data_IF_113070518529
#
_entry.id   IF_113070518529
#
_cell.length_a   1.000
_cell.length_b   1.000
_cell.length_c   1.000
_cell.angle_alpha   90.00
_cell.angle_beta   90.00
_cell.angle_gamma   90.00
#
_symmetry.space_group_name_H-M   'P 1'
#
loop_
_entity.id
_entity.type
_entity.pdbx_description
1 polymer ?
#
# COMPACT_ATOMS: atom_id res chain seq x y z
N UNK A 1 12.19 8.14 16.38
CA UNK A 1 12.76 7.10 16.73
C UNK A 1 13.38 5.98 18.20
N UNK A 2 13.65 7.27 18.79
CA UNK A 2 14.06 6.72 20.52
C UNK A 2 12.97 6.19 21.39
N UNK A 3 11.78 6.97 21.18
CA UNK A 3 10.93 6.95 21.65
C UNK A 3 10.33 5.35 21.24
N UNK A 4 10.13 4.68 19.77
CA UNK A 4 9.80 3.86 19.01
C UNK A 4 10.57 2.67 19.57
N UNK A 5 11.43 2.70 20.00
CA UNK A 5 12.98 1.82 20.64
C UNK A 5 12.96 1.60 22.17
N UNK A 6 11.82 2.22 22.78
CA UNK A 6 12.08 2.06 24.08
C UNK A 6 10.37 1.43 24.41
N UNK A 7 9.38 1.54 23.24
CA UNK A 7 8.15 1.75 23.71
C UNK A 7 7.20 0.15 22.51
N UNK A 8 8.16 0.23 21.69
CA UNK A 8 7.85 -1.14 20.53
C UNK A 8 6.78 -0.67 19.54
N UNK A 9 6.64 0.42 19.61
CA UNK A 9 5.61 1.37 18.99
C UNK A 9 6.44 1.47 17.06
N UNK A 10 5.68 1.12 16.50
CA UNK A 10 6.59 1.34 14.75
C UNK A 10 6.35 2.90 14.56
N UNK A 11 7.38 3.55 13.72
CA UNK A 11 7.51 4.31 13.27
C UNK A 11 7.60 4.52 11.79
N UNK A 12 6.39 5.07 11.45
CA UNK A 12 5.82 5.44 10.27
C UNK A 12 5.90 6.99 9.65
N UNK A 13 6.32 6.72 8.41
CA UNK A 13 7.00 8.28 8.37
C UNK A 13 6.77 8.63 6.65
N UNK A 14 6.41 9.64 6.38
CA UNK A 14 5.35 10.13 5.22
C UNK A 14 7.15 10.71 4.87
N UNK A 15 7.67 10.84 3.79
CA UNK A 15 8.73 10.39 2.96
C UNK A 15 8.81 11.87 2.51
N UNK A 16 8.32 13.08 3.08
CA UNK A 16 8.28 14.35 2.70
C UNK A 16 9.75 15.15 2.31
N UNK A 17 9.68 16.15 0.93
CA UNK A 17 10.83 16.53 0.86
C UNK A 17 9.89 18.45 0.73
N UNK A 18 8.71 18.65 0.98
CA UNK A 18 8.76 19.92 1.14
C UNK A 18 8.90 20.84 2.05
N UNK A 19 10.19 19.84 2.89
CA UNK A 19 11.61 20.72 3.50
C UNK A 19 12.22 20.10 2.60
N UNK A 20 12.91 21.09 1.80
CA UNK A 20 14.55 20.80 1.04
C UNK A 20 15.44 21.67 1.86
N UNK A 21 15.28 21.02 2.87
CA UNK A 21 16.56 21.26 3.89
C UNK A 21 17.31 19.94 4.04
N UNK A 22 17.38 18.80 3.84
CA UNK A 22 18.02 17.50 3.53
C UNK A 22 17.78 16.68 2.28
N UNK A 23 19.08 15.69 2.02
CA UNK A 23 19.20 14.50 1.51
C UNK A 23 18.60 13.11 1.54
N UNK A 24 18.54 12.40 0.57
CA UNK A 24 18.25 11.07 1.16
C UNK A 24 19.49 10.36 2.40
N UNK A 25 20.70 10.89 1.98
CA UNK A 25 21.88 10.54 2.54
C UNK A 25 21.40 11.03 4.09
N UNK A 26 21.44 12.30 4.67
CA UNK A 26 21.30 12.58 5.69
C UNK A 26 19.55 12.15 6.41
N UNK A 27 18.66 11.79 6.09
CA UNK A 27 17.52 10.90 5.88
C UNK A 27 18.12 9.33 6.52
N UNK A 28 18.84 8.54 5.75
CA UNK A 28 19.58 7.55 6.04
C UNK A 28 20.44 7.55 7.02
N UNK A 29 21.32 8.79 7.35
CA UNK A 29 21.63 8.58 8.91
C UNK A 29 21.13 9.00 9.80
N UNK A 30 20.01 9.68 9.71
CA UNK A 30 18.78 10.11 10.84
C UNK A 30 18.32 8.68 11.25
N UNK A 31 18.13 7.67 10.18
CA UNK A 31 17.56 6.29 10.41
C UNK A 31 18.44 5.74 11.37
N UNK A 32 19.58 5.49 10.75
CA UNK A 32 21.04 4.96 11.37
C UNK A 32 20.71 3.14 11.87
N UNK A 33 20.10 2.82 10.61
CA UNK A 33 20.00 1.44 10.61
C UNK A 33 18.84 0.89 11.32
N UNK A 34 18.30 1.48 11.50
CA UNK A 34 16.46 1.39 12.73
C UNK A 34 15.59 1.40 11.63
N UNK A 35 14.60 -0.14 12.14
CA UNK A 35 13.91 -0.24 11.64
C UNK A 35 12.48 1.03 11.28
N UNK A 36 12.15 1.24 10.17
CA UNK A 36 11.20 2.27 9.89
C UNK A 36 10.68 2.01 9.06
N UNK A 37 8.95 2.05 8.68
CA UNK A 37 8.29 2.03 7.25
C UNK A 37 7.76 3.29 6.82
N UNK A 38 8.35 3.57 5.89
CA UNK A 38 8.54 5.04 4.68
C UNK A 38 7.09 5.07 3.92
N UNK A 39 5.81 6.01 3.85
CA UNK A 39 5.42 5.45 2.64
C UNK A 39 5.71 6.96 1.57
N UNK A 40 4.92 6.27 0.29
CA UNK A 40 5.13 7.00 -0.55
C UNK A 40 6.59 7.28 -0.99
N UNK A 41 7.34 6.15 -0.70
CA UNK A 41 9.05 5.84 -1.06
C UNK A 41 9.16 5.91 -2.45
N UNK A 42 8.40 5.98 -3.47
CA UNK A 42 8.13 6.19 -5.03
C UNK A 42 8.58 7.93 -5.13
N UNK A 43 8.57 8.65 -4.42
CA UNK A 43 8.69 10.07 -4.35
C UNK A 43 7.57 11.08 -4.86
N UNK A 44 6.78 10.86 -5.71
CA UNK A 44 6.02 11.18 -6.09
C UNK A 44 4.65 12.10 -4.95
N UNK A 45 4.35 11.03 -3.93
CA UNK A 45 3.62 11.54 -2.90
C UNK A 45 3.93 12.90 -1.85
N UNK A 46 5.25 13.37 -2.20
CA UNK A 46 6.12 14.82 -1.46
C UNK A 46 7.54 14.16 -0.74
N UNK A 47 8.24 13.23 -1.32
CA UNK A 47 9.90 12.86 -0.84
C UNK A 47 10.44 13.24 -1.20
N UNK A 48 11.90 13.28 -0.88
CA UNK A 48 13.08 13.94 -1.36
C UNK A 48 13.40 13.87 -3.07
N UNK A 49 12.70 14.74 -3.85
CA UNK A 49 12.59 14.67 -5.05
C UNK A 49 12.61 12.81 -5.73
N UNK A 50 12.94 12.88 -6.67
CA UNK A 50 12.78 11.33 -7.08
C UNK A 50 13.95 10.30 -6.90
N UNK A 51 15.17 10.90 -6.10
CA UNK A 51 16.09 10.23 -5.41
C UNK A 51 15.90 9.60 -4.13
N UNK A 52 14.76 9.83 -3.41
CA UNK A 52 13.93 9.25 -2.05
C UNK A 52 13.63 7.34 -2.89
N UNK A 53 13.19 7.34 -3.61
CA UNK A 53 13.05 5.92 -4.26
C UNK A 53 14.10 5.13 -3.93
N UNK A 54 15.32 5.66 -3.65
CA UNK A 54 16.91 4.39 -3.43
C UNK A 54 16.85 4.19 -1.96
N UNK A 55 16.12 4.96 -0.82
CA UNK A 55 15.96 3.88 0.52
C UNK A 55 15.31 2.63 0.16
N UNK A 56 14.89 2.41 -1.15
CA UNK A 56 14.26 0.89 -1.50
C UNK A 56 15.35 -0.33 -1.19
N UNK A 57 16.60 0.11 -1.27
CA UNK A 57 17.67 -0.40 -1.12
C UNK A 57 18.47 -1.05 0.15
N UNK A 58 17.70 -0.20 1.02
CA UNK A 58 17.68 -1.04 2.59
C UNK A 58 17.33 -1.45 3.42
N UNK A 59 17.99 -2.29 3.56
CA UNK A 59 17.02 -3.70 4.40
C UNK A 59 16.49 -3.27 5.43
N UNK A 60 16.30 -2.34 6.36
CA UNK A 60 15.59 -1.79 7.21
C UNK A 60 14.87 -0.97 7.18
N UNK A 61 14.65 -0.31 6.23
CA UNK A 61 13.16 0.40 5.58
C UNK A 61 12.26 -0.48 5.05
N UNK A 62 11.31 -0.40 5.65
CA UNK A 62 10.17 -0.79 4.83
C UNK A 62 9.34 0.20 4.25
N UNK A 63 9.20 0.02 2.69
CA UNK A 63 9.01 0.99 1.69
C UNK A 63 7.22 0.55 1.27
N UNK A 64 6.29 1.28 1.41
CA UNK A 64 5.40 1.55 0.96
C UNK A 64 5.18 2.31 -0.56
N UNK A 65 3.95 2.63 -1.36
CA UNK A 65 4.16 3.11 -2.45
C UNK A 65 2.59 3.52 -2.49
N UNK A 66 2.13 4.39 -3.14
CA UNK A 66 0.84 4.92 -2.98
C UNK A 66 0.12 4.50 -4.23
N UNK A 67 -1.66 4.50 -4.34
CA UNK A 67 -1.79 3.85 -5.71
C UNK A 67 -2.19 4.53 -6.27
N UNK A 68 -2.01 6.04 -6.77
CA UNK A 68 -2.05 6.77 -8.08
C UNK A 68 -0.96 6.80 -9.28
N UNK A 69 0.37 6.84 -8.51
CA UNK A 69 1.38 6.36 -9.36
C UNK A 69 1.38 5.41 -10.23
N UNK A 70 0.31 4.18 -10.08
CA UNK A 70 0.63 2.81 -10.54
C UNK A 70 -0.32 2.46 -11.15
N UNK A 71 -0.43 1.66 -12.22
CA UNK A 71 0.05 0.94 -12.58
C UNK A 71 0.78 2.60 -13.69
N UNK A 72 2.40 2.64 -14.12
CA UNK A 72 2.63 3.40 -15.42
C UNK A 72 1.70 3.76 -16.59
N UNK A 73 1.06 4.85 -16.54
CA UNK A 73 0.42 5.00 -17.96
C UNK A 73 0.47 5.93 -18.10
N UNK A 74 -0.07 6.11 -19.93
CA UNK A 74 0.16 7.45 -20.70
C UNK A 74 -0.77 8.58 -20.21
N UNK A 75 -1.62 8.09 -19.05
CA UNK A 75 -2.11 9.79 -18.40
C UNK A 75 -1.56 9.85 -17.05
N UNK A 76 -0.59 8.93 -16.41
CA UNK A 76 -0.23 8.72 -15.00
C UNK A 76 0.26 10.35 -14.74
N UNK A 77 1.35 10.79 -15.42
CA UNK A 77 2.04 12.06 -15.54
C UNK A 77 1.02 13.42 -14.98
N UNK A 78 0.21 13.26 -15.75
CA UNK A 78 -0.47 14.42 -16.06
C UNK A 78 -1.63 14.35 -14.77
N UNK A 79 -2.26 13.40 -14.78
CA UNK A 79 -2.88 12.94 -13.49
C UNK A 79 -2.52 13.20 -11.96
N UNK A 80 -1.22 13.29 -11.98
CA UNK A 80 -0.35 13.08 -10.84
C UNK A 80 -0.23 14.52 -10.32
N UNK A 81 -0.29 14.96 -11.63
CA UNK A 81 0.78 17.16 -11.90
C UNK A 81 -0.60 17.49 -10.75
N UNK A 82 -1.43 17.01 -11.84
CA UNK A 82 -3.09 17.70 -11.59
C UNK A 82 -3.16 17.57 -9.84
N UNK A 83 -3.15 16.34 -9.15
CA UNK A 83 -3.36 15.72 -8.08
C UNK A 83 -2.45 16.56 -7.00
N UNK A 84 -0.96 16.83 -7.24
CA UNK A 84 0.08 17.15 -6.99
C UNK A 84 -0.15 19.05 -6.51
N UNK A 85 -0.46 19.53 -7.85
CA UNK A 85 -1.23 21.06 -7.23
C UNK A 85 -2.35 21.12 -6.93
N UNK A 86 -3.50 20.25 -6.73
CA UNK A 86 -4.24 20.43 -5.79
C UNK A 86 -4.29 20.11 -3.94
N UNK A 87 -3.40 18.65 -4.10
CA UNK A 87 -3.08 18.60 -2.65
C UNK A 87 -2.63 19.46 -1.94
N UNK A 88 -1.39 20.33 -2.49
CA UNK A 88 -0.26 20.86 -1.74
C UNK A 88 -1.35 22.60 -2.56
N UNK A 89 -2.21 22.77 -2.67
CA UNK A 89 -2.46 23.86 -2.87
C UNK A 89 -1.65 25.24 -3.97
N UNK A 90 -1.14 24.54 -4.93
CA UNK A 90 -0.07 25.01 -5.73
C UNK A 90 -1.71 25.71 -6.90
N UNK A 91 -0.85 26.83 -7.45
CA UNK A 91 -1.24 27.22 -8.39
C UNK A 91 -1.27 27.16 -9.79
N UNK A 92 -1.47 26.40 -10.69
CA UNK A 92 -0.97 26.29 -12.27
C UNK A 92 -0.05 27.50 -13.07
N UNK A 93 -1.13 28.63 -12.81
CA UNK A 93 -0.73 30.15 -12.82
C UNK A 93 0.47 30.57 -12.58
N UNK A 94 0.94 30.27 -11.76
CA UNK A 94 2.34 30.43 -11.00
C UNK A 94 3.68 29.81 -11.41
N UNK A 95 4.52 29.94 -12.43
CA UNK A 95 5.64 29.14 -12.57
C UNK A 95 6.16 28.80 -11.92
N UNK A 96 6.63 28.97 -11.03
CA UNK A 96 7.64 28.75 -9.56
C UNK A 96 6.43 27.19 -9.15
N UNK A 97 5.63 27.58 -8.97
CA UNK A 97 4.46 26.15 -8.14
C UNK A 97 4.59 25.28 -9.53
N UNK A 98 4.36 25.41 -10.81
CA UNK A 98 4.44 24.23 -11.59
C UNK A 98 6.07 24.02 -11.92
N UNK A 99 6.79 24.60 -11.75
CA UNK A 99 7.72 24.05 -11.68
C UNK A 99 8.40 23.31 -10.31
N UNK A 100 7.62 23.61 -9.24
CA UNK A 100 8.01 22.36 -7.75
C UNK A 100 7.28 20.88 -8.54
N UNK A 101 6.19 21.34 -9.14
CA UNK A 101 5.14 20.27 -9.29
C UNK A 101 6.04 19.08 -10.01
N UNK A 102 6.18 19.30 -11.54
CA UNK A 102 6.89 19.09 -12.55
C UNK A 102 8.82 18.49 -11.72
N UNK A 103 9.19 19.02 -10.85
CA UNK A 103 10.13 18.58 -9.83
C UNK A 103 10.24 17.40 -9.30
N UNK A 104 8.40 17.04 -9.23
CA UNK A 104 8.63 16.00 -8.22
C UNK A 104 7.74 14.83 -8.99
N UNK A 105 7.40 14.98 -10.26
CA UNK A 105 6.14 14.23 -10.96
C UNK A 105 7.53 13.48 -11.92
N UNK A 106 7.75 12.72 -12.21
CA UNK A 106 9.15 12.16 -12.61
C UNK A 106 8.60 10.63 -13.93
N UNK A 107 8.56 10.62 -15.01
CA UNK A 107 8.19 9.15 -15.50
C UNK A 107 9.14 8.07 -15.34
N UNK A 108 10.98 8.42 -15.03
CA UNK A 108 11.74 7.44 -14.62
C UNK A 108 11.27 6.79 -13.42
N UNK A 109 10.92 7.56 -12.58
CA UNK A 109 10.70 7.31 -11.12
C UNK A 109 9.83 6.39 -10.91
N UNK A 110 8.56 6.70 -11.41
CA UNK A 110 7.16 6.28 -11.65
C UNK A 110 7.55 4.59 -12.23
N UNK A 111 7.96 4.61 -13.48
CA UNK A 111 7.99 3.16 -14.07
C UNK A 111 9.31 2.41 -13.26
N UNK A 112 10.28 3.12 -12.54
CA UNK A 112 11.02 2.12 -11.82
C UNK A 112 9.99 1.58 -10.71
N UNK A 113 9.13 2.74 -9.98
CA UNK A 113 7.97 1.90 -8.97
C UNK A 113 7.65 0.63 -9.68
N UNK A 114 7.08 0.65 -10.77
CA UNK A 114 6.27 -0.68 -10.91
C UNK A 114 7.15 -1.27 -11.20
N UNK A 115 8.63 -1.64 -11.29
CA UNK A 115 9.82 -3.00 -11.57
C UNK A 115 9.41 -3.11 -10.16
N UNK A 116 10.30 -2.43 -9.14
CA UNK A 116 10.25 -2.78 -7.79
C UNK A 116 9.69 -3.42 -7.15
N UNK A 117 8.14 -3.16 -7.04
CA UNK A 117 6.75 -3.63 -6.74
C UNK A 117 6.91 -5.33 -7.68
N UNK A 118 7.48 -5.85 -8.52
CA UNK A 118 7.19 -6.98 -9.57
C UNK A 118 8.60 -7.94 -8.11
N UNK A 119 9.98 -7.31 -8.75
CA UNK A 119 11.33 -7.47 -7.78
C UNK A 119 10.82 -7.80 -6.45
N UNK A 120 9.88 -7.35 -5.63
CA UNK A 120 9.29 -7.93 -4.72
C UNK A 120 10.44 -6.64 -3.51
N UNK A 121 10.85 -5.48 -4.03
CA UNK A 121 11.77 -4.65 -3.59
C UNK A 121 10.97 -3.91 -2.81
N UNK A 122 9.63 -3.33 -3.38
CA UNK A 122 8.93 -2.26 -2.67
C UNK A 122 7.47 -3.49 -1.95
N UNK A 123 7.98 -3.51 -0.47
CA UNK A 123 6.70 -4.62 0.17
C UNK A 123 5.46 -4.06 0.23
N UNK A 124 5.30 -3.13 0.51
CA UNK A 124 3.75 -2.56 0.90
C UNK A 124 2.70 -1.78 -0.60
N UNK A 125 1.51 -1.57 -0.48
CA UNK A 125 1.01 -0.91 -0.71
C UNK A 125 0.28 0.37 0.36
N UNK A 126 -0.13 1.39 0.11
CA UNK A 126 -0.87 2.12 0.49
C UNK A 126 -1.72 2.38 -0.39
N UNK A 127 -3.10 3.62 0.36
CA UNK A 127 -3.82 4.40 -0.35
C UNK A 127 -3.49 5.76 -0.35
N UNK A 128 -2.70 6.59 0.79
CA UNK A 128 -2.88 7.59 0.75
C UNK A 128 -3.89 8.77 1.16
N UNK A 129 -4.92 7.62 1.27
CA UNK A 129 -6.23 8.24 0.91
C UNK A 129 -6.62 9.82 1.31
N UNK A 130 -5.92 10.33 2.05
CA UNK A 130 -6.06 12.07 2.76
C UNK A 130 -5.98 12.80 1.90
N UNK A 131 -4.77 12.57 0.82
CA UNK A 131 -4.27 13.65 -0.09
C UNK A 131 -3.17 12.80 -0.91
N UNK A 132 -3.13 12.84 -2.06
CA UNK A 132 -3.18 12.15 -3.71
C UNK A 132 -3.27 10.37 -3.41
N UNK A 133 -3.89 10.43 -2.79
CA UNK A 133 -4.72 9.16 -2.86
C UNK A 133 -6.13 8.12 -2.78
N UNK A 134 -6.18 7.02 -3.37
CA UNK A 134 -7.61 6.97 -3.17
C UNK A 134 -8.25 5.33 -2.83
N UNK A 135 -8.68 4.93 -1.34
CA UNK A 135 -8.70 3.94 -0.63
C UNK A 135 -8.96 2.60 -1.04
N UNK A 136 -10.05 3.18 -2.48
CA UNK A 136 -10.87 2.15 -3.21
C UNK A 136 -10.53 1.21 -4.15
N UNK A 137 -9.20 2.03 -4.77
CA UNK A 137 -8.87 1.70 -6.09
C UNK A 137 -7.23 0.77 -5.10
N UNK A 138 -6.79 0.77 -4.20
CA UNK A 138 -5.53 0.18 -3.93
C UNK A 138 -5.39 -1.88 -4.12
N UNK A 139 -6.89 -2.43 -3.90
CA UNK A 139 -6.71 -3.83 -4.74
C UNK A 139 -6.91 -3.51 -5.93
N UNK A 140 -7.58 -2.56 -6.68
CA UNK A 140 -7.61 -2.83 -8.32
C UNK A 140 -6.21 -2.10 -8.93
N UNK A 141 -5.46 -1.26 -8.46
CA UNK A 141 -4.36 -0.91 -9.10
C UNK A 141 -2.91 -2.13 -8.29
N UNK A 142 -3.35 -2.63 -7.25
CA UNK A 142 -2.52 -3.67 -7.43
C UNK A 142 -2.47 -4.86 -8.85
N UNK A 143 -3.60 -4.74 -8.89
CA UNK A 143 -3.68 -5.85 -9.76
C UNK A 143 -3.05 -5.45 -11.30
N UNK A 144 -3.87 -4.33 -11.63
CA UNK A 144 -3.12 -3.77 -13.02
C UNK A 144 -1.85 -3.87 -12.94
N UNK A 145 -1.25 -3.35 -12.03
CA UNK A 145 0.22 -3.18 -11.63
C UNK A 145 0.94 -4.93 -12.13
N UNK A 146 0.51 -5.62 -11.47
CA UNK A 146 0.76 -6.87 -11.86
C UNK A 146 0.77 -7.27 -13.18
N UNK A 147 -0.54 -6.96 -13.59
CA UNK A 147 -0.71 -7.61 -15.40
C UNK A 147 0.13 -6.65 -16.19
N UNK A 148 0.55 -5.65 -16.23
CA UNK A 148 1.50 -5.01 -16.84
C UNK A 148 2.74 -5.25 -16.51
N UNK A 149 3.16 -5.46 -15.37
CA UNK A 149 4.22 -6.40 -14.95
C UNK A 149 4.49 -7.54 -16.13
N UNK A 150 3.65 -8.17 -15.55
CA UNK A 150 3.19 -9.61 -16.18
C UNK A 150 3.66 -9.58 -18.18
N UNK A 151 3.12 -8.38 -18.36
CA UNK A 151 3.30 -8.35 -19.78
C UNK A 151 4.56 -8.19 -20.54
N UNK A 152 5.42 -7.20 -19.47
CA UNK A 152 6.55 -6.90 -19.83
C UNK A 152 7.70 -7.23 -19.23
N UNK A 153 7.02 -7.77 -18.46
CA UNK A 153 8.83 -8.90 -17.96
C UNK A 153 8.43 -10.27 -17.84
N UNK A 154 7.23 -10.48 -18.66
CA UNK A 154 7.04 -12.19 -18.48
C UNK A 154 6.77 -12.78 -16.75
N UNK A 155 6.98 -13.93 -17.02
CA UNK A 155 6.92 -14.67 -15.58
C UNK A 155 8.11 -15.06 -14.86
N UNK A 156 7.67 -14.72 -13.27
CA UNK A 156 8.51 -14.60 -12.26
C UNK A 156 9.38 -16.12 -12.38
N UNK A 157 10.42 -16.47 -11.80
CA UNK A 157 11.35 -17.05 -11.36
C UNK A 157 10.36 -18.32 -10.68
N UNK A 158 10.09 -19.41 -11.15
CA UNK A 158 8.94 -20.39 -10.63
C UNK A 158 7.86 -20.47 -10.84
N UNK A 159 6.88 -19.33 -11.43
CA UNK A 159 6.12 -19.41 -12.19
C UNK A 159 6.04 -19.86 -13.33
N UNK A 160 4.96 -21.08 -14.08
CA UNK A 160 4.53 -21.47 -15.07
C UNK A 160 3.80 -21.59 -15.74
N UNK A 161 2.52 -22.46 -16.14
CA UNK A 161 1.20 -22.05 -17.05
C UNK A 161 0.64 -20.91 -15.89
N UNK A 162 0.92 -20.90 -14.48
CA UNK A 162 0.32 -19.79 -13.38
C UNK A 162 1.15 -19.18 -12.96
N UNK A 163 0.59 -17.85 -12.71
CA UNK A 163 1.35 -16.86 -11.74
C UNK A 163 1.39 -16.95 -10.33
N UNK A 164 1.46 -17.90 -9.85
CA UNK A 164 1.37 -18.30 -8.13
C UNK A 164 2.40 -17.49 -7.64
N UNK A 165 3.66 -17.42 -7.77
CA UNK A 165 4.53 -16.58 -7.48
C UNK A 165 3.98 -15.32 -7.31
N UNK A 166 4.08 -14.75 -8.44
CA UNK A 166 3.63 -13.60 -8.31
C UNK A 166 2.32 -12.83 -7.11
N UNK A 167 1.14 -13.86 -7.72
CA UNK A 167 -0.29 -13.86 -7.15
C UNK A 167 0.32 -13.47 -5.75
N UNK A 168 0.85 -14.12 -4.97
CA UNK A 168 1.60 -14.38 -3.47
C UNK A 168 2.19 -13.46 -2.94
N UNK A 169 2.79 -12.44 -4.09
CA UNK A 169 3.74 -11.70 -3.86
C UNK A 169 2.82 -10.31 -4.11
N UNK A 170 2.14 -10.20 -4.38
CA UNK A 170 1.16 -8.64 -4.96
C UNK A 170 -0.14 -8.96 -3.48
N UNK A 171 -0.34 -9.85 -3.37
CA UNK A 171 -1.74 -10.18 -1.98
C UNK A 171 -1.26 -9.82 -1.20
N UNK A 172 0.55 -9.88 -0.66
CA UNK A 172 1.33 -9.75 0.43
C UNK A 172 1.50 -8.36 0.90
N UNK A 173 1.18 -7.56 -0.67
CA UNK A 173 1.82 -6.22 -0.25
C UNK A 173 0.25 -5.40 0.53
N UNK A 174 -0.91 -5.62 0.24
CA UNK A 174 -1.73 -4.98 1.11
C UNK A 174 -2.50 -5.86 2.08
N UNK A 175 -1.90 -7.66 2.97
CA UNK A 175 -2.32 -7.86 3.51
C UNK A 175 -1.49 -8.66 5.02
N UNK A 176 -0.33 -8.90 4.81
CA UNK A 176 0.34 -9.63 5.49
C UNK A 176 1.45 -8.95 6.02
N UNK A 177 2.01 -8.60 4.93
CA UNK A 177 2.89 -7.29 5.10
C UNK A 177 3.18 -5.92 5.41
N UNK A 178 1.91 -5.26 5.53
CA UNK A 178 1.52 -4.25 6.36
C UNK A 178 1.25 -4.80 7.79
N UNK A 179 0.93 -5.88 7.76
CA UNK A 179 0.63 -6.37 9.26
C UNK A 179 2.08 -6.96 10.42
N UNK A 180 2.34 -7.22 9.29
CA UNK A 180 4.09 -7.27 9.80
C UNK A 180 4.84 -5.91 10.25
N UNK A 181 4.50 -5.53 9.29
CA UNK A 181 5.42 -4.08 9.74
C UNK A 181 4.72 -2.99 11.12
N UNK A 182 3.34 -3.01 10.81
CA UNK A 182 2.64 -2.50 11.97
C UNK A 182 2.92 -3.30 13.69
N UNK A 183 3.30 -4.77 13.67
CA UNK A 183 3.33 -5.29 14.74
C UNK A 183 1.81 -6.04 14.96
N UNK A 184 1.39 -6.02 13.73
CA UNK A 184 -0.09 -6.89 13.72
C UNK A 184 0.13 -8.16 13.57
N UNK A 185 0.91 -8.90 12.64
CA UNK A 185 0.75 -10.57 11.96
C UNK A 185 0.66 -11.12 13.18
N UNK A 186 0.44 -11.55 13.98
CA UNK A 186 0.26 -12.23 14.92
C UNK A 186 -1.03 -12.80 15.02
N UNK A 187 -2.02 -11.87 14.76
CA UNK A 187 -3.63 -11.65 15.12
C UNK A 187 -4.09 -11.67 13.47
N UNK A 188 -3.85 -10.70 12.47
CA UNK A 188 -4.32 -10.61 11.26
C UNK A 188 -3.18 -10.61 10.49
N UNK A 189 -4.23 -10.66 8.66
CA UNK A 189 -2.84 -10.53 7.78
C UNK A 189 -2.77 -11.75 6.76
N UNK A 190 -3.24 -12.55 7.45
CA UNK A 190 -2.50 -14.44 6.71
C UNK A 190 -4.53 -14.99 7.37
N UNK A 191 -4.53 -16.12 6.23
CA UNK A 191 -5.44 -17.40 6.45
C UNK A 191 -4.76 -18.05 7.64
N UNK A 192 -4.69 -17.91 8.84
CA UNK A 192 -3.87 -19.10 9.75
C UNK A 192 -4.90 -19.03 10.89
N UNK A 193 -4.70 -20.54 11.45
CA UNK A 193 -5.54 -20.87 12.65
C UNK A 193 -4.58 -19.92 13.84
N UNK A 194 -5.67 -19.28 14.45
CA UNK A 194 -5.68 -18.62 15.57
C UNK A 194 -6.31 -17.04 15.29
N UNK A 195 -5.62 -16.48 13.73
CA UNK A 195 -5.87 -15.19 13.64
C UNK A 195 -7.31 -14.86 13.38
N UNK A 196 -7.49 -13.48 13.40
CA UNK A 196 -8.41 -13.48 13.11
C UNK A 196 -9.58 -13.84 11.83
N UNK A 197 -10.66 -13.93 11.65
CA UNK A 197 -10.98 -14.44 10.86
C UNK A 197 -11.89 -13.15 9.53
N UNK A 198 -10.21 -12.46 9.36
CA UNK A 198 -10.93 -11.59 7.98
C UNK A 198 -10.72 -11.56 6.99
N UNK A 199 -11.88 -12.21 6.31
CA UNK A 199 -11.74 -12.65 5.04
C UNK A 199 -12.31 -12.27 3.66
N UNK A 200 -12.26 -12.47 2.84
CA UNK A 200 -12.84 -11.51 1.19
C UNK A 200 -12.91 -12.72 0.49
N UNK A 201 -14.18 -13.43 -0.32
CA UNK A 201 -14.63 -14.37 -1.35
C UNK A 201 -14.58 -13.41 -2.74
N UNK A 202 -13.72 -14.11 -3.65
CA UNK A 202 -13.95 -13.44 -4.99
C UNK A 202 -14.57 -14.94 -5.62
N UNK A 203 -15.35 -13.72 -6.73
CA UNK A 203 -15.69 -14.61 -8.20
C UNK A 203 -14.07 -14.56 -8.89
N UNK A 204 -13.61 -15.31 -9.46
CA UNK A 204 -12.43 -15.11 -9.83
C UNK A 204 -12.58 -14.33 -11.20
N UNK A 205 -13.79 -14.09 -12.15
CA UNK A 205 -14.39 -13.36 -12.54
C UNK A 205 -14.10 -11.73 -12.69
N UNK A 206 -14.43 -11.93 -11.37
CA UNK A 206 -14.31 -10.16 -10.48
C UNK A 206 -13.00 -10.46 -9.73
N UNK A 207 -12.36 -10.51 -9.71
CA UNK A 207 -10.93 -10.74 -8.63
C UNK A 207 -10.18 -9.64 -9.07
N UNK A 208 -10.11 -8.76 -7.07
CA UNK A 208 -9.49 -7.59 -7.37
C UNK A 208 -10.45 -6.40 -7.48
N UNK A 209 -11.68 -6.07 -8.24
CA UNK A 209 -12.38 -5.45 -9.01
C UNK A 209 -13.71 -5.73 -7.69
N UNK A 210 -14.40 -6.33 -7.57
CA UNK A 210 -15.55 -6.60 -7.22
C UNK A 210 -15.80 -7.90 -5.96
N UNK A 211 -15.72 -8.06 -4.83
CA UNK A 211 -16.06 -9.22 -3.58
C UNK A 211 -17.36 -9.44 -3.92
N UNK A 212 -17.63 -10.92 -3.79
CA UNK A 212 -18.62 -11.61 -3.57
C UNK A 212 -19.17 -11.42 -1.64
N UNK A 213 -18.22 -11.37 -1.10
CA UNK A 213 -18.49 -11.53 0.45
C UNK A 213 -17.07 -10.98 1.13
N UNK A 214 -17.33 -10.08 1.95
CA UNK A 214 -16.55 -9.83 3.33
C UNK A 214 -16.87 -10.37 4.41
N UNK A 215 -15.99 -10.74 4.96
CA UNK A 215 -16.22 -11.73 6.34
C UNK A 215 -15.19 -11.08 7.43
N UNK A 216 -15.55 -10.09 8.55
CA UNK A 216 -14.78 -9.69 9.66
C UNK A 216 -15.45 -10.45 10.78
N UNK A 217 -14.41 -10.56 11.56
CA UNK A 217 -14.31 -11.23 12.81
C UNK A 217 -14.96 -12.53 12.49
N UNK A 218 -15.01 -13.39 11.35
CA UNK A 218 -15.99 -14.64 11.35
C UNK A 218 -17.28 -14.38 10.81
N UNK A 219 -17.71 -13.12 10.89
CA UNK A 219 -18.84 -12.72 10.68
C UNK A 219 -19.18 -12.16 8.93
N UNK A 220 -20.24 -12.20 8.16
CA UNK A 220 -20.55 -11.73 7.20
C UNK A 220 -20.64 -9.94 7.81
N UNK A 221 -19.90 -9.70 6.96
CA UNK A 221 -19.68 -7.75 6.93
C UNK A 221 -20.22 -6.99 6.00
N UNK A 222 -20.41 -7.80 4.57
CA UNK A 222 -20.65 -7.06 3.54
C UNK A 222 -20.77 -8.50 2.06
N UNK A 223 -22.11 -8.61 1.91
CA UNK A 223 -22.27 -9.35 0.35
C UNK A 223 -23.12 -8.72 -0.11
N UNK A 224 -22.94 -9.36 -1.71
CA UNK A 224 -24.22 -9.45 -2.58
C UNK A 224 -25.56 -9.87 -2.09
N UNK A 225 -26.75 -8.83 -1.88
CA UNK A 225 -27.81 -9.24 -1.90
C UNK A 225 -29.01 -8.46 -2.12
N UNK A 226 -30.03 -9.31 -2.76
CA UNK A 226 -31.17 -8.48 -3.31
C UNK A 226 -31.90 -7.76 -2.54
N UNK A 227 -33.05 -7.30 -3.11
CA UNK A 227 -34.15 -6.29 -2.29
C UNK A 227 -34.48 -6.84 -0.89
N UNK A 228 -34.43 -6.52 -0.35
CA UNK A 228 -35.08 -7.32 1.15
C UNK A 228 -36.59 -7.36 1.18
N UNK A 229 -37.20 -6.74 0.54
CA UNK A 229 -38.83 -7.04 0.63
C UNK A 229 -39.65 -7.67 -0.71
N UNK A 230 -38.26 -8.35 -1.35
CA UNK A 230 -39.00 -9.03 -2.65
C UNK A 230 -39.72 -10.47 -2.12
N UNK A 231 -40.55 -10.87 -2.60
CA UNK A 231 -41.53 -11.90 -2.47
C UNK A 231 -41.41 -12.36 -4.04
N UNK A 232 -40.20 -12.65 -4.83
CA UNK A 232 -40.15 -13.06 -6.11
C UNK A 232 -38.96 -13.64 -5.18
N UNK A 233 -38.54 -15.16 -6.58
CA UNK A 233 -37.51 -15.93 -6.20
C UNK A 233 -36.20 -15.17 -6.41
N UNK A 234 -35.88 -14.16 -7.54
CA UNK A 234 -34.76 -13.50 -7.92
C UNK A 234 -35.43 -12.13 -7.40
N UNK A 235 -34.93 -11.71 -6.33
CA UNK A 235 -34.92 -10.51 -5.41
C UNK A 235 -33.74 -9.63 -6.89
N UNK A 236 -34.54 -8.03 -6.48
CA UNK A 236 -34.19 -7.03 -7.76
C UNK A 236 -34.01 -5.57 -7.43
N UNK A 237 -33.06 -4.69 -7.38
CA UNK A 237 -32.07 -4.80 -7.60
C UNK A 237 -30.77 -5.61 -7.12
N UNK A 238 -30.20 -6.91 -7.37
CA UNK A 238 -29.11 -6.88 -6.48
C UNK A 238 -27.65 -6.60 -6.42
N UNK A 239 -27.43 -5.89 -4.95
CA UNK A 239 -26.26 -5.02 -5.09
C UNK A 239 -25.58 -5.18 -3.43
N UNK A 240 -24.19 -4.70 -3.43
CA UNK A 240 -23.48 -5.23 -2.47
C UNK A 240 -23.76 -4.31 -0.90
N UNK A 241 -24.24 -4.96 -0.19
CA UNK A 241 -25.15 -4.14 1.30
C UNK A 241 -24.12 -4.82 2.65
N UNK A 242 -24.11 -3.91 3.37
CA UNK A 242 -23.98 -4.03 4.93
C UNK A 242 -24.70 -4.96 5.57
N UNK A 243 -24.11 -6.01 5.96
CA UNK A 243 -24.40 -7.24 6.42
C UNK A 243 -24.44 -7.36 8.12
N UNK A 244 -24.85 -8.43 9.11
CA UNK A 244 -24.58 -8.75 10.50
C UNK A 244 -23.84 -8.69 10.82
N UNK A 245 -22.54 -8.53 10.31
CA UNK A 245 -21.15 -8.37 10.72
C UNK A 245 -20.23 -6.67 10.82
N UNK A 246 -21.31 -5.99 10.23
CA UNK A 246 -21.06 -4.60 10.68
C UNK A 246 -21.59 -3.62 11.29
N UNK A 247 -22.84 -4.22 11.57
CA UNK A 247 -23.56 -3.68 12.46
C UNK A 247 -23.51 -4.00 13.80
N UNK A 248 -24.34 -2.86 14.69
CA UNK A 248 -24.47 -2.77 15.83
C UNK A 248 -22.96 -3.43 16.68
N UNK A 249 -22.94 -3.98 17.26
CA UNK A 249 -21.81 -4.88 18.52
C UNK A 249 -21.08 -5.56 17.46
N UNK A 250 -21.42 -5.96 16.52
CA UNK A 250 -20.67 -7.34 16.08
C UNK A 250 -19.36 -6.42 15.13
N UNK A 251 -19.43 -5.67 14.98
CA UNK A 251 -18.38 -4.60 14.38
C UNK A 251 -17.46 -4.13 15.40
N UNK A 252 -17.72 -3.88 16.74
CA UNK A 252 -16.49 -4.05 17.40
C UNK A 252 -16.19 -4.82 18.23
N UNK A 253 -16.79 -6.45 18.43
CA UNK A 253 -16.14 -7.23 18.88
C UNK A 253 -15.42 -8.01 17.87
N UNK A 254 -15.55 -7.65 16.40
CA UNK A 254 -15.07 -8.34 15.10
C UNK A 254 -13.80 -7.81 15.01
N UNK A 255 -13.23 -7.14 15.67
CA UNK A 255 -12.11 -5.93 15.24
C UNK A 255 -11.08 -5.81 16.78
N UNK A 256 -10.18 -5.05 16.33
CA UNK A 256 -8.76 -4.99 17.48
C UNK A 256 -8.49 -3.21 17.62
N UNK A 257 -8.10 -3.28 18.69
CA UNK A 257 -7.67 -1.94 19.00
C UNK A 257 -6.01 -2.35 19.39
N UNK A 258 -5.03 -1.89 18.34
CA UNK A 258 -3.63 -2.36 18.79
C UNK A 258 -3.27 -0.86 19.20
N UNK A 259 -1.91 -1.66 19.87
CA UNK A 259 -1.63 -0.45 20.75
C UNK A 259 0.07 -0.90 21.33
N UNK A 260 0.40 0.31 21.65
CA UNK A 260 1.74 -0.78 21.99
C UNK A 260 1.33 -1.46 23.19
N UNK A 261 2.53 -2.53 24.02
CA UNK A 261 2.35 -3.33 24.89
C UNK A 261 2.34 -1.68 26.53
N UNK A 262 3.59 -0.94 26.34
CA UNK A 262 3.78 0.13 27.39
C UNK A 262 1.91 0.99 27.61
N UNK A 263 1.57 1.15 26.35
CA UNK A 263 0.49 1.75 26.41
C UNK A 263 -1.11 1.08 27.18
N UNK A 264 -0.66 -0.48 27.33
CA UNK A 264 -1.82 -1.23 28.26
C UNK A 264 -1.47 -1.36 29.55
N UNK A 265 0.23 -1.45 29.70
CA UNK A 265 0.97 -1.19 30.98
C UNK A 265 0.12 0.10 31.92
N UNK A 266 0.04 0.86 30.88
CA UNK A 266 -0.41 2.08 31.57
C UNK A 266 -1.76 2.26 32.08
N UNK A 267 -2.56 1.27 31.26
CA UNK A 267 -4.25 1.41 32.14
C UNK A 267 -4.54 1.82 30.82
N UNK A 268 -4.33 2.00 29.51
CA UNK A 268 -5.25 2.56 28.38
C UNK A 268 -6.18 1.96 28.29
N UNK A 269 -6.48 0.64 28.35
CA UNK A 269 -7.37 0.01 28.65
C UNK A 269 -9.07 0.42 29.40
N UNK A 270 -8.42 0.53 30.49
CA UNK A 270 -9.48 1.00 31.47
C UNK A 270 -10.06 2.44 31.27
N UNK A 271 -8.82 3.30 30.92
CA UNK A 271 -8.94 4.84 30.66
C UNK A 271 -10.14 5.07 29.60
N UNK A 272 -9.89 4.23 28.27
CA UNK A 272 -11.10 4.94 27.16
C UNK A 272 -11.93 3.84 27.53
N UNK A 273 -12.68 2.48 28.12
CA UNK A 273 -13.29 2.04 28.39
C UNK A 273 -14.01 1.45 27.06
N UNK A 274 -13.52 0.85 25.65
CA UNK A 274 -13.58 1.19 24.16
C UNK A 274 -14.44 -0.66 24.37
N UNK A 275 -15.29 -0.87 23.23
CA UNK A 275 -15.75 -2.25 23.73
C UNK A 275 -15.04 -3.06 22.71
N UNK A 276 -14.22 -2.77 21.96
CA UNK A 276 -13.33 -3.46 21.22
C UNK A 276 -11.79 -4.14 21.85
N UNK A 277 -11.59 -5.20 21.87
CA UNK A 277 -10.62 -5.72 22.39
C UNK A 277 -8.97 -5.00 22.56
N UNK A 278 -8.36 -4.65 23.29
CA UNK A 278 -7.09 -3.92 22.68
C UNK A 278 -5.89 -5.31 22.77
N UNK A 279 -5.48 -5.21 21.98
CA UNK A 279 -3.96 -5.99 21.35
C UNK A 279 -2.45 -5.26 21.44
N UNK A 280 -1.77 -6.02 22.26
CA UNK A 280 -0.38 -5.15 21.80
C UNK A 280 0.20 -5.33 20.63
N UNK A 281 0.52 -4.65 19.90
CA UNK A 281 1.75 -4.78 18.91
C UNK A 281 3.05 -5.69 19.26
N UNK A 282 3.48 -6.34 18.21
CA UNK A 282 4.96 -7.19 18.54
C UNK A 282 5.82 -7.03 17.80
N UNK A 283 6.58 -7.50 18.24
CA UNK A 283 8.20 -7.52 16.84
C UNK A 283 8.51 -6.12 15.96
N UNK A 284 7.96 -4.83 16.21
CA UNK A 284 8.25 -3.67 15.25
C UNK A 284 9.98 -3.06 15.68
N UNK A 285 10.12 -3.62 16.21
CA UNK A 285 11.84 -3.07 16.19
C UNK A 285 12.39 -4.38 15.95
N UNK A 286 13.53 -4.61 14.80
CA UNK A 286 14.70 -5.28 14.17
C UNK A 286 13.73 -6.00 13.04
N UNK A 287 12.43 -5.73 12.37
CA UNK A 287 12.15 -6.32 11.52
C UNK A 287 12.76 -5.71 10.29
N UNK A 288 12.90 -6.16 9.03
CA UNK A 288 13.37 -5.68 8.42
C UNK A 288 12.35 -6.59 7.22
N UNK A 289 13.35 -6.03 5.61
CA UNK A 289 12.69 -6.80 4.25
C UNK A 289 12.73 -8.26 4.24
N UNK A 290 13.55 -9.05 5.09
CA UNK A 290 13.64 -10.33 4.59
C UNK A 290 12.41 -10.93 5.82
N UNK A 291 11.49 -9.69 6.40
CA UNK A 291 10.01 -10.26 7.18
C UNK A 291 9.33 -9.98 6.52
N UNK A 292 9.62 -9.64 5.33
CA UNK A 292 8.44 -9.62 4.58
C UNK A 292 8.20 -10.64 3.33
N UNK A 293 6.77 -11.20 3.50
CA UNK A 293 6.74 -12.18 2.74
C UNK A 293 6.48 -11.89 1.21
N UNK A 294 7.83 -12.72 0.28
CA UNK A 294 7.70 -12.71 -1.09
C UNK A 294 8.11 -10.91 -1.34
N UNK A 295 8.72 -10.76 -0.73
CA UNK A 295 8.50 -9.21 -0.99
C UNK A 295 9.64 -8.86 0.02
N UNK A 296 10.63 -9.84 -0.18
CA UNK A 296 12.24 -9.41 0.66
C UNK A 296 13.43 -9.04 -0.30
N UNK A 297 13.14 -8.29 -2.05
CA UNK A 297 14.56 -8.09 -2.47
C UNK A 297 14.90 -6.11 -2.12
N UNK A 298 16.38 -6.88 -2.42
CA UNK A 298 17.02 -5.33 -1.46
C UNK A 298 17.83 -4.88 -2.82
N UNK A 299 17.43 -4.46 -4.02
CA UNK A 299 18.39 -4.53 -5.51
C UNK A 299 19.11 -2.88 -4.95
N UNK A 300 20.09 -3.02 -5.81
CA UNK A 300 20.94 -1.57 -5.63
C UNK A 300 19.84 -0.91 -6.34
N UNK A 301 19.16 0.87 -6.00
CA UNK A 301 18.50 1.59 -7.24
C UNK A 301 19.43 3.16 -7.01
N UNK A 302 19.62 3.36 -8.29
CA UNK A 302 20.04 4.70 -8.14
C UNK A 302 19.81 5.43 -9.05
N UNK A 303 19.34 6.68 -8.04
CA UNK A 303 19.29 7.88 -9.10
C UNK A 303 20.51 9.20 -9.70
N UNK A 304 20.12 9.14 -11.14
CA UNK A 304 21.29 10.21 -11.55
C UNK A 304 20.69 11.74 -11.08
N UNK A 305 21.57 12.70 -10.79
CA UNK A 305 21.24 13.83 -9.76
C UNK A 305 20.57 14.89 -11.14
N UNK A 306 21.17 14.56 -12.15
CA UNK A 306 21.02 15.60 -13.18
C UNK A 306 20.23 15.27 -14.17
N UNK A 307 19.94 13.86 -14.53
CA UNK A 307 19.18 13.83 -15.49
C UNK A 307 17.86 12.81 -14.80
N UNK A 308 17.85 12.54 -13.71
CA UNK A 308 16.95 11.52 -13.00
C UNK A 308 16.36 10.11 -13.78
N UNK A 309 17.61 10.02 -14.21
CA UNK A 309 17.58 8.42 -14.82
C UNK A 309 17.72 7.35 -13.58
N UNK A 310 17.06 6.64 -13.57
CA UNK A 310 16.92 5.58 -12.62
C UNK A 310 17.65 4.29 -13.15
N UNK A 311 18.71 3.24 -12.76
CA UNK A 311 18.89 1.91 -12.58
C UNK A 311 18.66 1.32 -11.37
N UNK A 312 18.78 -0.26 -11.59
CA UNK A 312 18.23 -0.97 -11.01
C UNK A 312 19.18 -2.02 -10.66
N UNK A 313 20.23 -2.52 -10.26
CA UNK A 313 21.23 -3.47 -10.18
C UNK A 313 22.13 -3.01 -11.37
N UNK A 314 22.27 -1.50 -11.80
CA UNK A 314 22.81 -1.04 -13.09
C UNK A 314 22.04 -1.08 -14.31
N UNK A 315 21.09 -1.48 -14.16
CA UNK A 315 20.36 -1.80 -15.73
C UNK A 315 19.30 -0.66 -15.62
N UNK A 316 19.15 0.19 -16.64
CA UNK A 316 18.52 1.55 -16.89
C UNK A 316 16.71 1.20 -17.14
N UNK A 317 16.04 1.90 -15.64
CA UNK A 317 14.74 1.92 -16.21
C UNK A 317 14.06 2.50 -17.34
N UNK A 318 13.29 1.93 -18.41
CA UNK A 318 12.78 2.37 -19.69
C UNK A 318 11.30 2.33 -19.04
N UNK A 319 10.96 4.22 -19.55
CA UNK A 319 10.28 5.08 -18.49
C UNK A 319 8.71 4.28 -19.29
N UNK A 320 8.64 3.49 -20.28
CA UNK A 320 7.83 3.12 -21.05
C UNK A 320 6.23 3.19 -20.21
N UNK A 321 5.04 3.99 -20.40
CA UNK A 321 3.92 4.23 -20.02
C UNK A 321 2.84 2.76 -20.66
N UNK A 322 2.09 2.07 -20.32
CA UNK A 322 0.84 1.11 -20.62
C UNK A 322 -0.10 2.26 -21.36
N UNK A 323 -0.56 1.61 -22.42
CA UNK A 323 -1.46 2.53 -22.95
C UNK A 323 -2.98 2.23 -22.74
N UNK A 324 -2.89 0.57 -22.30
CA UNK A 324 -4.40 0.15 -21.64
C UNK A 324 -4.12 -0.67 -20.47
N UNK A 325 -5.02 -0.86 -19.36
CA UNK A 325 -5.09 -1.24 -18.26
C UNK A 325 -6.30 -2.41 -18.35
N UNK A 326 -6.92 -3.74 -17.90
CA UNK A 326 -7.10 -4.36 -17.51
C UNK A 326 -8.66 -3.76 -16.76
N UNK A 327 -9.89 -3.58 -16.73
CA UNK A 327 -10.94 -3.78 -15.80
C UNK A 327 -10.86 -2.12 -15.38
N UNK A 328 -10.48 -1.40 -15.80
CA UNK A 328 -10.70 0.29 -16.07
C UNK A 328 -12.38 0.20 -16.33
N UNK A 329 -12.43 1.78 -15.49
CA UNK A 329 -13.90 2.03 -15.13
C UNK A 329 -15.36 1.53 -15.34
N UNK A 330 -15.06 -0.24 -15.56
CA UNK A 330 -16.58 -0.69 -15.84
C UNK A 330 -17.57 -1.00 -14.63
N UNK A 331 -16.57 -1.12 -12.78
CA UNK A 331 -17.30 -1.91 -12.14
C UNK A 331 -16.95 -0.91 -11.06
N UNK A 332 -17.05 0.38 -11.08
CA UNK A 332 -17.16 1.13 -9.99
C UNK A 332 -18.72 2.09 -9.75
N UNK A 333 -19.35 1.35 -10.93
CA UNK A 333 -20.78 1.80 -11.57
C UNK A 333 -21.09 1.02 -10.38
N UNK A 334 -21.90 1.61 -9.56
CA UNK A 334 -22.93 0.67 -8.62
C UNK A 334 -24.66 1.44 -8.41
#
# INVERSE_FOLDING_TARGET
LTVCERTGAQLAIHTDTLNEAGFVADTLAAIAGRTIHAYHTEGAGGGHAPDIISVVSEPYVLPSSTNPTRPHTVNTIEEHLDMLMVCHHLNPAVPEDLAFAESRIRPSTIAAEDILHDLGAISIISSDSQAMGRIGEVILRTWQTAHVMKKRRGALPGDGRADNHRARRYVAKYTINPAVAQGMGDEIGSVETGKLADLVLWDPAFFGVKPTTVIKGGQIAYAQMGDANASIPTPQPVMPRPMFGALGRAAARGSFNFVSAAAIEDGLPERLALEKRFVPITSTRGVTKADMRENDAVPRVEVDPDSFAVTIDGDPVEPAPAAELPMAQRYFLF
#
